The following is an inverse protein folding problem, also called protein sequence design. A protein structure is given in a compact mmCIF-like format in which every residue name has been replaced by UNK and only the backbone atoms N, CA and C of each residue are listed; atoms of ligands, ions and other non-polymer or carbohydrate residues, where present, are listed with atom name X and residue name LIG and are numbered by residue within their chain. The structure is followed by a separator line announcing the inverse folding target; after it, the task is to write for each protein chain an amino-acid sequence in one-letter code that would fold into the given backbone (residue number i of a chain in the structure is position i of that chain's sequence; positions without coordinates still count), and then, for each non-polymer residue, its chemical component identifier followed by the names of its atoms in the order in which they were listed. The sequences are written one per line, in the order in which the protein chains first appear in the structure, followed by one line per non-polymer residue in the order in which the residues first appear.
data_IF_152392989155
#
_entry.id   IF_152392989155
#
_cell.length_a   1.000
_cell.length_b   1.000
_cell.length_c   1.000
_cell.angle_alpha   90.00
_cell.angle_beta   90.00
_cell.angle_gamma   90.00
#
_symmetry.space_group_name_H-M   'P 1'
#
loop_
_entity.id
_entity.type
_entity.pdbx_description
1 polymer ?
#
# COMPACT_ATOMS: atom_id res chain seq x y z
N UNK A 1 14.49 7.46 17.06
CA UNK A 1 14.04 6.41 17.21
C UNK A 1 13.70 5.45 16.18
N UNK A 2 13.68 3.70 16.74
CA UNK A 2 13.08 3.00 15.63
C UNK A 2 12.35 2.84 15.20
N UNK A 3 11.86 2.63 13.70
CA UNK A 3 10.71 2.51 12.80
C UNK A 3 10.40 1.13 12.94
N UNK A 4 8.73 1.30 13.60
CA UNK A 4 8.30 -0.41 13.67
C UNK A 4 7.83 -0.72 12.24
N UNK A 5 7.82 -1.56 11.98
CA UNK A 5 7.43 -2.54 10.73
C UNK A 5 6.43 -3.54 11.34
N UNK A 6 5.01 -3.82 10.88
CA UNK A 6 3.96 -4.58 11.36
C UNK A 6 4.17 -5.41 9.77
N UNK A 7 4.04 -6.87 10.15
CA UNK A 7 3.94 -8.05 9.50
C UNK A 7 2.97 -9.00 9.85
N UNK A 8 2.53 -10.03 8.84
CA UNK A 8 1.80 -11.67 9.33
C UNK A 8 1.68 -11.92 8.22
N UNK A 9 1.63 -13.36 8.47
CA UNK A 9 1.57 -14.64 7.42
C UNK A 9 0.84 -14.64 6.59
N UNK A 10 -0.18 -13.52 6.81
CA UNK A 10 -1.39 -13.68 5.99
C UNK A 10 -1.04 -12.09 5.13
N UNK A 11 -0.22 -11.53 5.15
CA UNK A 11 -0.15 -10.19 4.47
C UNK A 11 0.24 -10.66 2.96
N UNK A 12 1.02 -11.62 2.76
CA UNK A 12 1.65 -12.33 1.47
C UNK A 12 2.57 -13.76 2.10
N UNK A 13 2.76 -14.72 1.32
CA UNK A 13 3.73 -15.75 1.61
C UNK A 13 5.05 -15.18 1.01
N UNK A 14 5.79 -15.23 2.51
CA UNK A 14 7.09 -14.93 2.78
C UNK A 14 7.16 -13.70 3.34
N UNK A 15 5.93 -13.03 4.22
CA UNK A 15 5.87 -11.66 4.33
C UNK A 15 7.11 -11.36 5.41
N UNK A 16 6.91 -12.09 6.81
CA UNK A 16 8.00 -12.05 7.59
C UNK A 16 9.55 -12.21 7.20
N UNK A 17 9.89 -13.01 6.17
CA UNK A 17 11.49 -12.91 5.84
C UNK A 17 11.81 -12.16 5.12
N UNK A 18 10.62 -11.11 4.42
CA UNK A 18 10.43 -10.04 3.88
C UNK A 18 10.65 -8.97 4.65
N UNK A 19 10.25 -9.00 6.23
CA UNK A 19 10.10 -7.73 6.49
C UNK A 19 11.56 -8.01 7.12
N UNK A 20 12.28 -8.81 7.12
CA UNK A 20 13.84 -9.36 7.77
C UNK A 20 14.95 -8.86 7.20
N UNK A 21 14.46 -8.95 5.83
CA UNK A 21 15.32 -8.69 4.34
C UNK A 21 15.74 -6.94 4.30
N UNK A 22 14.06 -6.14 4.89
CA UNK A 22 14.15 -4.89 4.52
C UNK A 22 15.26 -4.41 6.21
N UNK A 23 14.58 -5.06 7.15
CA UNK A 23 14.94 -4.39 8.15
C UNK A 23 16.72 -4.44 7.85
N UNK A 24 17.39 -5.66 7.59
CA UNK A 24 19.17 -5.22 7.48
C UNK A 24 19.45 -5.01 6.46
N UNK A 25 18.25 -4.58 5.38
CA UNK A 25 18.61 -3.70 4.22
C UNK A 25 18.57 -1.74 4.59
N UNK A 26 17.71 -1.78 5.02
CA UNK A 26 17.84 -0.43 5.90
C UNK A 26 18.89 -0.10 7.23
N UNK A 27 19.25 -1.05 7.61
CA UNK A 27 20.33 -1.12 8.87
C UNK A 27 21.54 -0.43 8.18
N UNK A 28 21.98 -1.12 6.54
CA UNK A 28 22.76 -0.09 5.94
C UNK A 28 23.05 1.18 5.74
N UNK A 29 21.92 1.49 5.74
CA UNK A 29 21.49 3.18 5.73
C UNK A 29 21.23 3.68 6.88
N UNK A 30 21.66 2.94 7.85
CA UNK A 30 21.82 3.87 9.29
C UNK A 30 20.31 3.82 9.99
N UNK A 31 19.06 2.88 9.13
CA UNK A 31 17.40 3.03 9.71
C UNK A 31 17.62 1.83 10.42
N UNK A 32 17.02 1.86 11.81
CA UNK A 32 16.39 1.28 12.61
C UNK A 32 15.32 0.49 12.36
N UNK A 33 14.94 -0.45 12.01
CA UNK A 33 13.16 -1.10 11.86
C UNK A 33 13.60 -1.78 13.46
N UNK A 34 12.41 -2.24 13.48
CA UNK A 34 11.79 -3.13 14.65
C UNK A 34 10.85 -3.65 13.90
N UNK A 35 10.82 -5.04 13.76
CA UNK A 35 9.81 -6.00 13.15
C UNK A 35 8.58 -6.82 14.30
N UNK A 36 7.41 -6.27 14.05
CA UNK A 36 6.41 -7.06 15.07
C UNK A 36 5.70 -8.08 14.08
N UNK A 37 5.29 -9.25 14.25
CA UNK A 37 4.64 -10.23 13.66
C UNK A 37 3.24 -9.96 14.27
N UNK A 38 2.03 -9.51 13.67
CA UNK A 38 0.72 -9.48 14.30
C UNK A 38 0.51 -10.73 13.71
N UNK A 39 -0.50 -11.19 14.37
CA UNK A 39 -1.38 -12.63 14.45
C UNK A 39 -2.33 -11.79 13.19
N UNK A 40 -2.21 -13.09 12.61
CA UNK A 40 -3.12 -13.16 11.50
C UNK A 40 -4.49 -12.83 11.31
N UNK A 41 -5.25 -13.46 12.45
CA UNK A 41 -6.38 -12.84 12.73
C UNK A 41 -6.79 -11.49 13.31
N UNK A 42 -7.35 -10.68 12.95
CA UNK A 42 -7.61 -9.10 12.94
C UNK A 42 -6.56 -8.70 11.97
N UNK A 43 -5.80 -8.82 11.21
CA UNK A 43 -4.53 -8.32 10.76
C UNK A 43 -5.43 -7.05 9.57
N UNK A 44 -5.62 -7.58 9.04
CA UNK A 44 -6.86 -6.64 7.89
C UNK A 44 -7.54 -5.65 8.63
N UNK A 45 -8.16 -5.91 9.92
CA UNK A 45 -9.10 -4.82 10.52
C UNK A 45 -8.47 -3.92 11.66
N UNK A 46 -7.54 -4.83 12.18
CA UNK A 46 -6.70 -3.55 12.98
C UNK A 46 -4.81 -3.28 12.79
N UNK A 47 -4.70 -3.84 11.87
CA UNK A 47 -3.46 -3.51 11.46
C UNK A 47 -2.99 -2.84 10.53
N UNK A 48 -3.57 -3.65 8.92
CA UNK A 48 -3.88 -2.79 7.70
C UNK A 48 -4.40 -1.39 7.83
N UNK A 49 -4.21 -0.78 7.07
CA UNK A 49 -4.69 0.78 6.94
C UNK A 49 -5.53 1.23 8.48
N UNK A 50 -4.73 0.61 9.26
CA UNK A 50 -4.91 1.78 10.61
C UNK A 50 -3.84 1.64 11.57
N UNK A 51 -2.58 0.74 10.92
CA UNK A 51 -1.08 1.16 11.62
C UNK A 51 -0.32 2.17 10.79
N UNK A 52 0.42 3.12 11.06
CA UNK A 52 0.99 3.91 10.28
C UNK A 52 2.56 3.09 9.29
N UNK A 53 2.69 1.87 9.58
CA UNK A 53 3.63 1.10 8.44
C UNK A 53 3.66 -0.46 9.38
N UNK A 54 3.36 -0.70 7.80
CA UNK A 54 2.62 -2.43 8.09
C UNK A 54 2.98 -3.25 6.20
N UNK A 55 3.31 -4.41 5.94
CA UNK A 55 3.01 -5.34 5.07
C UNK A 55 2.20 -4.87 4.68
N UNK A 56 1.57 -5.17 3.36
CA UNK A 56 0.61 -5.57 2.49
C UNK A 56 0.72 -5.66 0.93
N UNK A 57 -0.56 -6.04 0.25
CA UNK A 57 -0.21 -6.86 -0.83
C UNK A 57 -1.75 -6.55 -1.42
N UNK A 58 -1.52 -6.59 -2.86
CA UNK A 58 -2.86 -5.88 -3.73
C UNK A 58 -3.12 -6.97 -5.32
N UNK A 59 -3.74 -7.21 -5.04
CA UNK A 59 -4.47 -8.01 -6.35
C UNK A 59 -4.56 -7.41 -7.67
N UNK A 60 -4.33 -7.82 -8.85
CA UNK A 60 -4.46 -6.85 -9.76
C UNK A 60 -6.34 -6.60 -10.09
N UNK A 61 -5.99 -5.51 -11.00
CA UNK A 61 -7.45 -5.07 -11.50
C UNK A 61 -7.17 -5.39 -12.96
N UNK A 62 -8.81 -5.36 -13.63
CA UNK A 62 -8.78 -5.40 -14.93
C UNK A 62 -8.33 -4.25 -15.68
N UNK A 63 -8.34 -2.68 -15.05
CA UNK A 63 -7.42 -1.36 -15.76
C UNK A 63 -6.88 -0.17 -14.44
N UNK A 64 -6.10 0.04 -14.88
CA UNK A 64 -5.02 0.75 -14.09
C UNK A 64 -6.09 1.85 -13.31
N UNK A 65 -7.51 2.43 -14.23
CA UNK A 65 -8.12 3.20 -13.13
C UNK A 65 -9.47 2.91 -11.77
N UNK A 66 -9.35 1.58 -12.40
CA UNK A 66 -9.65 0.86 -11.24
C UNK A 66 -9.06 0.55 -10.07
N UNK A 67 -7.56 0.02 -10.15
CA UNK A 67 -6.40 -0.13 -9.52
C UNK A 67 -6.35 1.81 -8.49
N UNK A 68 -6.21 2.20 -9.41
CA UNK A 68 -5.98 3.91 -8.28
C UNK A 68 -7.15 4.57 -7.95
N UNK A 69 -8.04 4.41 -8.49
CA UNK A 69 -9.56 4.05 -7.70
C UNK A 69 -9.62 3.59 -6.26
N UNK A 70 -9.25 2.39 -6.19
CA UNK A 70 -8.98 1.80 -5.03
C UNK A 70 -8.04 2.30 -4.22
N UNK A 71 -6.89 1.97 -4.57
CA UNK A 71 -5.52 2.02 -3.63
C UNK A 71 -5.52 3.60 -3.50
N UNK A 72 -5.54 4.41 -4.31
CA UNK A 72 -5.28 5.90 -4.49
C UNK A 72 -5.52 7.13 -4.35
N UNK A 73 -7.07 6.83 -5.15
CA UNK A 73 -8.07 7.78 -5.07
C UNK A 73 -7.92 8.45 -3.03
N UNK A 74 -7.83 9.75 -3.23
CA UNK A 74 -8.06 10.70 -1.70
C UNK A 74 -9.43 9.89 -1.14
N UNK A 75 -10.31 9.56 -1.51
CA UNK A 75 -11.10 9.42 -0.63
C UNK A 75 -11.76 7.70 -0.23
N UNK A 76 -10.53 6.62 -1.19
CA UNK A 76 -10.45 5.56 -0.82
C UNK A 76 -10.84 5.02 0.26
N UNK A 77 -11.35 3.66 0.45
CA UNK A 77 -11.50 3.43 1.64
C UNK A 77 -10.30 2.23 1.93
N UNK A 78 -9.57 2.09 1.28
CA UNK A 78 -8.60 1.40 0.59
C UNK A 78 -6.85 2.30 0.59
N UNK A 79 -6.75 2.97 0.90
CA UNK A 79 -6.17 4.00 0.97
C UNK A 79 -5.09 4.00 1.86
N UNK A 80 -4.63 2.97 2.25
CA UNK A 80 -3.82 2.36 3.53
C UNK A 80 -2.20 3.59 3.47
N UNK A 81 -1.59 4.37 2.31
CA UNK A 81 -0.69 5.30 2.53
C UNK A 81 -1.20 6.40 3.14
N UNK A 82 -2.42 6.63 3.23
CA UNK A 82 -2.76 7.97 3.00
C UNK A 82 -2.67 8.89 1.65
N UNK A 83 -2.30 8.85 0.63
CA UNK A 83 -2.19 9.51 -0.48
C UNK A 83 -3.13 10.33 -0.77
N UNK A 84 -3.22 11.77 -0.23
CA UNK A 84 -4.41 12.61 -0.99
C UNK A 84 -3.42 13.98 -1.28
N UNK A 85 -3.93 13.82 -2.95
CA UNK A 85 -3.68 14.61 -3.91
C UNK A 85 -4.59 14.71 -4.68
N UNK A 86 -4.61 16.34 -4.38
CA UNK A 86 -6.52 17.12 -5.74
C UNK A 86 -6.12 17.17 -7.17
N UNK A 87 -4.95 16.73 -7.19
CA UNK A 87 -4.17 16.98 -8.78
C UNK A 87 -4.54 15.68 -9.40
N UNK A 88 -3.88 14.37 -8.27
CA UNK A 88 -4.10 13.36 -9.23
C UNK A 88 -5.45 12.82 -8.74
N UNK A 89 -6.49 13.11 -8.23
CA UNK A 89 -7.87 12.90 -8.11
C UNK A 89 -8.46 13.42 -9.08
N UNK A 90 -8.08 14.61 -9.53
CA UNK A 90 -8.73 15.49 -10.98
C UNK A 90 -8.11 14.72 -12.35
N UNK A 91 -6.86 14.36 -11.89
CA UNK A 91 -6.96 13.12 -13.29
C UNK A 91 -7.54 12.06 -13.43
N UNK A 92 -7.54 11.37 -12.04
CA UNK A 92 -8.00 10.08 -12.34
C UNK A 92 -9.44 10.46 -12.65
N UNK A 93 -10.10 11.19 -12.49
CA UNK A 93 -11.41 11.68 -12.73
C UNK A 93 -11.55 11.65 -14.31
N UNK A 94 -10.45 12.64 -15.01
CA UNK A 94 -10.29 12.96 -16.35
C UNK A 94 -10.31 11.30 -17.13
N UNK A 95 -9.06 10.94 -16.79
CA UNK A 95 -9.19 9.41 -17.57
C UNK A 95 -10.23 8.90 -17.42
N UNK A 96 -10.53 8.36 -16.33
CA UNK A 96 -11.97 7.71 -16.35
C UNK A 96 -13.04 8.06 -16.89
N UNK A 97 -13.49 9.55 -17.21
CA UNK A 97 -14.34 9.92 -18.38
C UNK A 97 -13.61 10.08 -19.85
N UNK A 98 -12.31 9.58 -19.85
CA UNK A 98 -12.24 10.04 -21.23
C UNK A 98 -12.77 8.21 -21.96
N UNK A 99 -13.00 8.89 -23.12
CA UNK A 99 -13.41 7.37 -24.22
C UNK A 99 -12.31 7.19 -24.91
N UNK A 100 -11.66 7.69 -25.78
CA UNK A 100 -10.52 7.78 -26.53
C UNK A 100 -9.49 6.47 -25.75
N UNK A 101 -9.19 5.72 -26.05
CA UNK A 101 -7.86 4.68 -25.40
C UNK A 101 -6.82 5.05 -26.03
N UNK A 102 -6.24 5.61 -26.76
CA UNK A 102 -5.08 6.08 -27.27
C UNK A 102 -5.19 7.51 -25.94
N UNK A 103 -5.68 8.18 -25.59
CA UNK A 103 -5.43 9.76 -25.39
C UNK A 103 -5.70 8.76 -23.45
N UNK A 104 -6.81 8.03 -23.09
CA UNK A 104 -6.74 7.42 -21.69
C UNK A 104 -5.43 6.58 -21.49
N UNK A 105 -4.69 6.36 -22.39
CA UNK A 105 -2.90 6.02 -22.16
C UNK A 105 -2.10 6.89 -22.08
N UNK A 106 -2.15 7.46 -22.54
CA UNK A 106 -1.01 8.82 -22.77
C UNK A 106 -0.69 9.78 -21.57
#
# INVERSE_FOLDING_TARGET
GSILLRTSDVAFPGAVDAAQLYQQSCAKAGIKIEIKREPGDGYWSEVWNKQPFSLSYWGGRPTQGQMYSTGYLSTADWNDTRFKRPEFDKMLYAARAELDQARRKA
#
